data_IF_184160836765
#
_entry.id   IF_184160836765
#
_cell.length_a   1.000
_cell.length_b   1.000
_cell.length_c   1.000
_cell.angle_alpha   90.00
_cell.angle_beta   90.00
_cell.angle_gamma   90.00
#
_symmetry.space_group_name_H-M   'P 1'
#
loop_
_entity.id
_entity.type
_entity.pdbx_description
1 polymer ?
#
# COMPACT_ATOMS: atom_id res chain seq x y z
N UNK A 1 -5.71 19.18 -5.36
CA UNK A 1 -6.87 19.14 -6.50
C UNK A 1 -7.22 17.32 -5.92
N UNK A 2 -8.21 17.12 -6.77
CA UNK A 2 -8.84 16.31 -6.37
C UNK A 2 -8.36 15.10 -7.31
N UNK A 3 -8.51 13.85 -6.82
CA UNK A 3 -7.78 12.67 -7.46
C UNK A 3 -8.70 11.64 -7.27
N UNK A 4 -9.05 11.07 -8.68
CA UNK A 4 -9.50 9.85 -8.55
C UNK A 4 -9.68 8.77 -8.02
N UNK A 5 -8.37 8.59 -7.75
CA UNK A 5 -7.50 7.33 -6.55
C UNK A 5 -6.20 8.16 -6.36
N UNK A 6 -6.08 7.41 -5.12
CA UNK A 6 -4.72 7.64 -4.63
C UNK A 6 -4.57 5.80 -4.18
N UNK A 7 -3.21 5.04 -4.57
CA UNK A 7 -2.92 3.75 -4.41
C UNK A 7 -1.28 3.08 -3.53
N UNK A 8 -0.96 2.59 -2.93
CA UNK A 8 -0.03 2.88 -2.00
C UNK A 8 0.20 1.37 -1.91
N UNK A 9 1.35 0.73 -2.76
CA UNK A 9 1.63 -0.59 -2.75
C UNK A 9 1.07 -1.35 -3.86
N UNK A 10 1.75 -1.36 -4.99
CA UNK A 10 0.83 -1.31 -5.80
C UNK A 10 1.40 -3.01 -6.70
N UNK A 11 2.67 -2.93 -6.42
CA UNK A 11 3.49 -4.43 -6.91
C UNK A 11 2.91 -4.21 -8.92
N UNK A 12 2.69 -4.92 -9.23
CA UNK A 12 2.29 -4.98 -10.63
C UNK A 12 0.79 -5.57 -10.78
N UNK A 13 0.06 -5.38 -9.94
CA UNK A 13 -1.33 -6.58 -9.81
C UNK A 13 -2.69 -5.79 -9.95
N UNK A 14 -3.20 -6.36 -11.30
CA UNK A 14 -4.50 -4.91 -11.08
C UNK A 14 -4.94 -3.80 -10.77
N UNK A 15 -3.92 -2.96 -10.76
CA UNK A 15 -3.62 -1.70 -10.07
C UNK A 15 -4.72 -1.29 -10.55
N UNK A 16 -5.08 0.11 -9.40
CA UNK A 16 -6.61 1.12 -9.76
C UNK A 16 -5.80 2.04 -10.85
N UNK A 17 -4.68 2.28 -11.65
CA UNK A 17 -3.99 3.05 -12.65
C UNK A 17 -4.12 1.72 -13.73
N UNK A 18 -4.56 0.86 -13.51
CA UNK A 18 -5.25 -0.40 -15.03
C UNK A 18 -6.91 -0.05 -15.00
N UNK A 19 -7.46 0.34 -14.01
CA UNK A 19 -8.64 0.08 -14.00
C UNK A 19 -9.63 1.81 -13.86
N UNK A 20 -9.24 2.48 -13.87
CA UNK A 20 -9.48 4.07 -13.35
C UNK A 20 -9.13 4.94 -14.31
N UNK A 21 -10.02 5.75 -14.89
CA UNK A 21 -9.33 7.36 -15.46
C UNK A 21 -9.48 8.19 -14.64
N UNK A 22 -8.76 9.37 -14.94
CA UNK A 22 -8.49 10.70 -14.17
C UNK A 22 -7.40 10.85 -13.44
N UNK A 23 -7.21 12.15 -12.83
CA UNK A 23 -6.29 11.99 -11.86
C UNK A 23 -5.78 11.12 -10.83
N UNK A 24 -4.40 10.19 -11.05
CA UNK A 24 -4.46 9.03 -10.10
C UNK A 24 -2.59 9.38 -9.43
N UNK A 25 -2.51 9.03 -8.51
CA UNK A 25 -1.44 8.79 -7.81
C UNK A 25 -1.36 7.10 -7.22
N UNK A 26 -0.20 6.81 -7.96
CA UNK A 26 0.70 5.08 -7.91
C UNK A 26 1.85 4.88 -7.11
N UNK A 27 1.79 4.45 -5.75
CA UNK A 27 3.06 4.60 -5.01
C UNK A 27 3.34 3.24 -4.97
N UNK A 28 4.51 3.14 -5.30
CA UNK A 28 5.35 1.54 -5.41
C UNK A 28 6.84 1.76 -4.98
N UNK A 29 7.39 1.30 -4.14
CA UNK A 29 9.03 1.40 -3.84
C UNK A 29 9.47 0.11 -4.68
N UNK A 30 9.75 -0.41 -5.91
CA UNK A 30 10.22 -1.47 -6.23
C UNK A 30 9.49 -0.86 -7.56
N UNK A 31 10.56 0.28 -8.00
CA UNK A 31 11.05 0.68 -9.44
C UNK A 31 10.45 -0.21 -10.65
N UNK A 32 10.86 -1.55 -10.73
CA UNK A 32 10.47 -2.26 -11.50
C UNK A 32 9.35 -2.45 -11.67
N UNK A 33 8.29 -2.85 -10.72
CA UNK A 33 6.94 -2.96 -10.81
C UNK A 33 6.47 -1.57 -10.88
N UNK A 34 6.97 -0.18 -10.22
CA UNK A 34 6.40 0.79 -10.44
C UNK A 34 6.54 0.95 -12.42
N UNK A 35 7.56 1.02 -12.81
CA UNK A 35 7.63 1.04 -14.27
C UNK A 35 6.52 0.22 -15.11
N UNK A 36 5.92 -0.68 -14.72
CA UNK A 36 5.36 -1.61 -15.69
C UNK A 36 3.57 -1.34 -15.38
N UNK A 37 3.23 -0.54 -14.56
CA UNK A 37 2.10 0.42 -14.40
C UNK A 37 2.02 0.68 -15.55
N UNK A 38 0.66 1.13 -16.07
CA UNK A 38 0.39 1.95 -17.67
C UNK A 38 0.94 3.56 -17.57
N UNK A 39 1.14 4.12 -18.37
CA UNK A 39 1.31 5.47 -18.75
C UNK A 39 0.13 6.07 -18.87
N UNK A 40 -0.14 6.93 -18.11
CA UNK A 40 -1.72 7.76 -18.38
C UNK A 40 -1.12 9.26 -17.83
N UNK A 41 -1.40 9.97 -18.75
CA UNK A 41 -1.06 11.47 -18.84
C UNK A 41 -1.77 12.39 -17.15
N UNK A 42 -2.43 11.72 -16.69
CA UNK A 42 -3.24 12.18 -15.77
C UNK A 42 -2.83 11.59 -14.53
N UNK A 43 -1.59 10.45 -14.39
CA UNK A 43 -1.58 9.48 -13.08
C UNK A 43 -0.01 9.54 -13.03
N UNK A 44 0.28 10.14 -11.57
CA UNK A 44 1.46 10.02 -10.97
C UNK A 44 2.05 8.87 -10.34
N UNK A 45 3.35 8.88 -10.74
CA UNK A 45 4.06 7.36 -10.23
C UNK A 45 4.99 7.76 -9.34
N UNK A 46 4.86 7.64 -8.50
CA UNK A 46 5.95 7.68 -6.86
C UNK A 46 6.78 6.50 -6.56
N UNK A 47 8.31 6.71 -6.60
CA UNK A 47 8.89 5.56 -6.32
C UNK A 47 9.19 5.56 -5.20
N UNK A 48 8.54 5.33 -3.61
CA UNK A 48 8.35 5.62 -2.91
C UNK A 48 8.20 4.40 -1.54
N UNK A 49 8.26 4.47 -0.59
CA UNK A 49 7.52 3.59 0.41
C UNK A 49 6.29 4.88 1.35
N UNK A 50 5.39 4.11 1.84
CA UNK A 50 5.07 5.17 2.95
C UNK A 50 5.13 4.52 4.24
N UNK A 51 5.47 5.60 5.07
CA UNK A 51 5.64 5.30 6.84
C UNK A 51 5.14 6.63 7.13
N UNK A 52 5.67 6.18 8.27
CA UNK A 52 5.35 7.48 9.46
C UNK A 52 6.66 8.67 9.99
N UNK A 53 7.73 8.35 8.70
CA UNK A 53 8.93 9.44 8.60
C UNK A 53 9.44 9.95 7.43
N UNK A 54 10.32 10.34 6.83
CA UNK A 54 10.61 10.63 6.10
C UNK A 54 12.27 10.13 5.96
N UNK A 55 12.12 9.34 4.51
CA UNK A 55 14.23 9.33 4.80
C UNK A 55 14.73 7.98 3.78
N UNK A 56 14.85 6.70 4.03
CA UNK A 56 15.23 5.52 3.72
C UNK A 56 14.51 4.41 4.76
N UNK A 57 14.00 3.42 3.63
CA UNK A 57 13.45 2.23 4.65
C UNK A 57 14.27 0.91 3.70
N UNK A 58 14.56 -0.23 4.53
CA UNK A 58 14.74 -1.47 3.48
C UNK A 58 13.56 -2.31 3.12
N UNK A 59 13.19 -2.65 1.98
CA UNK A 59 12.04 -3.65 1.79
C UNK A 59 12.75 -5.05 0.99
N UNK A 60 12.38 -5.39 2.01
CA UNK A 60 12.65 -7.24 1.82
C UNK A 60 11.45 -7.80 0.25
N UNK A 61 11.92 -8.52 -0.25
CA UNK A 61 11.61 -9.10 -1.26
C UNK A 61 12.15 -9.81 -2.51
N UNK A 62 11.65 -10.80 -3.11
CA UNK A 62 11.48 -11.80 -4.06
C UNK A 62 11.89 -10.82 -5.78
N UNK A 63 13.22 -11.29 -6.39
CA UNK A 63 12.97 -11.13 -7.58
C UNK A 63 12.15 -12.07 -8.32
N UNK A 64 11.58 -11.24 -9.48
CA UNK A 64 10.98 -12.24 -10.35
C UNK A 64 12.36 -13.67 -10.81
N UNK A 65 13.20 -13.00 -11.07
CA UNK A 65 14.27 -14.30 -10.98
C UNK A 65 14.67 -15.21 -10.47
N UNK A 66 14.36 -14.77 -9.01
CA UNK A 66 14.80 -15.58 -8.22
C UNK A 66 12.93 -16.63 -7.87
N UNK A 67 11.90 -15.83 -8.35
CA UNK A 67 10.72 -16.51 -7.98
C UNK A 67 10.68 -17.66 -9.36
N UNK A 68 11.09 -17.40 -10.34
CA UNK A 68 10.96 -18.31 -11.38
C UNK A 68 12.28 -19.15 -10.97
N UNK A 69 13.00 -18.81 -10.94
CA UNK A 69 14.26 -20.39 -10.67
C UNK A 69 13.97 -20.81 -9.41
N UNK A 70 13.07 -20.42 -8.76
CA UNK A 70 12.28 -21.26 -7.54
C UNK A 70 11.24 -21.73 -7.56
N UNK A 71 10.33 -21.76 -8.90
CA UNK A 71 8.92 -22.37 -9.09
C UNK A 71 8.29 -22.12 -8.56
N UNK A 72 8.20 -20.55 -7.40
CA UNK A 72 7.40 -19.91 -6.70
C UNK A 72 6.17 -19.55 -7.69
N UNK A 73 4.72 -19.59 -7.33
CA UNK A 73 3.39 -18.82 -7.88
C UNK A 73 3.82 -16.94 -7.96
N UNK A 74 3.33 -17.11 -9.24
CA UNK A 74 3.59 -15.69 -9.51
C UNK A 74 2.56 -14.45 -8.16
N UNK A 75 1.87 -14.57 -7.38
CA UNK A 75 2.00 -14.12 -6.72
C UNK A 75 2.42 -13.73 -5.46
N UNK A 76 3.65 -14.74 -5.21
CA UNK A 76 4.97 -14.41 -4.65
C UNK A 76 5.68 -13.04 -5.06
N UNK A 77 5.46 -12.50 -5.76
CA UNK A 77 5.74 -10.92 -6.41
C UNK A 77 5.08 -9.83 -5.56
N UNK A 78 3.66 -10.16 -4.72
CA UNK A 78 3.44 -9.21 -4.23
C UNK A 78 3.54 -9.26 -2.77
N UNK A 79 4.44 -10.63 -2.52
CA UNK A 79 5.07 -10.51 -0.97
C UNK A 79 6.18 -9.50 -0.73
N UNK A 80 6.11 -7.98 -0.57
CA UNK A 80 7.09 -7.41 -0.77
C UNK A 80 6.71 -6.48 0.82
N UNK A 81 7.71 -6.51 1.63
CA UNK A 81 7.70 -5.97 2.72
C UNK A 81 8.92 -4.95 3.61
N UNK A 82 7.99 -3.65 4.37
CA UNK A 82 9.45 -2.98 5.19
C UNK A 82 9.45 -3.29 6.24
N UNK A 83 8.34 -4.61 6.43
CA UNK A 83 8.41 -4.64 8.21
C UNK A 83 9.25 -6.44 8.51
N UNK A 84 10.45 -6.54 7.39
CA UNK A 84 11.43 -7.74 7.33
C UNK A 84 10.43 -8.68 6.77
N UNK A 85 11.05 -9.80 6.64
CA UNK A 85 10.84 -11.08 5.88
C UNK A 85 8.94 -10.92 5.65
N UNK A 86 8.71 -11.03 4.72
CA UNK A 86 6.93 -12.16 4.27
C UNK A 86 6.83 -13.14 5.17
N UNK A 87 6.40 -13.31 6.01
CA UNK A 87 5.95 -14.45 6.90
C UNK A 87 6.09 -16.11 5.87
N UNK A 88 4.86 -15.70 5.01
CA UNK A 88 4.24 -16.46 3.92
C UNK A 88 5.00 -17.00 3.16
N UNK A 89 6.14 -16.38 2.78
CA UNK A 89 7.82 -16.36 1.84
C UNK A 89 8.49 -16.85 2.70
N UNK A 90 8.86 -16.83 4.19
CA UNK A 90 9.29 -17.64 5.33
C UNK A 90 9.01 -19.26 5.39
N UNK A 91 7.67 -19.32 5.61
CA UNK A 91 6.94 -20.88 5.53
C UNK A 91 7.15 -21.08 4.24
N UNK A 92 7.31 -20.82 3.25
CA UNK A 92 7.40 -22.02 1.89
C UNK A 92 9.21 -22.16 1.73
N UNK A 93 9.65 -21.09 1.90
CA UNK A 93 11.58 -21.57 2.00
C UNK A 93 11.79 -21.54 2.87
N UNK A 94 11.36 -21.96 4.45
CA UNK A 94 12.16 -22.44 5.42
C UNK A 94 13.52 -21.99 5.61
N UNK A 95 14.65 -22.17 6.14
CA UNK A 95 15.84 -21.80 6.51
C UNK A 95 16.52 -21.53 5.65
N UNK A 96 16.05 -21.63 3.97
CA UNK A 96 16.67 -21.24 2.75
C UNK A 96 16.20 -19.97 2.29
N UNK A 97 15.20 -19.20 3.44
CA UNK A 97 14.76 -17.70 2.98
C UNK A 97 15.95 -16.77 2.72
N UNK A 98 16.82 -16.88 3.78
CA UNK A 98 18.04 -15.78 3.79
C UNK A 98 18.74 -16.15 2.12
N UNK A 99 19.08 -17.11 1.84
CA UNK A 99 19.90 -17.03 0.84
C UNK A 99 19.27 -16.18 -0.90
N UNK A 100 17.88 -16.21 -0.25
CA UNK A 100 17.25 -15.92 -1.71
C UNK A 100 16.26 -14.17 -1.74
N UNK A 101 16.05 -14.27 -0.44
CA UNK A 101 15.62 -12.72 -0.11
C UNK A 101 16.77 -11.44 -0.67
N UNK A 102 16.07 -11.05 -1.42
CA UNK A 102 16.61 -9.48 -1.92
C UNK A 102 16.16 -8.06 -0.33
N UNK A 103 16.98 -7.42 0.22
CA UNK A 103 17.02 -6.69 0.82
C UNK A 103 17.59 -5.05 -0.25
N UNK A 104 16.49 -4.03 -0.25
CA UNK A 104 16.73 -2.57 -1.18
C UNK A 104 16.35 -1.75 0.08
N UNK A 105 17.51 -0.26 0.03
CA UNK A 105 16.68 0.68 0.19
C UNK A 105 16.41 1.26 0.06
N UNK A 106 15.43 2.24 0.09
CA UNK A 106 14.20 2.89 -0.95
C UNK A 106 14.19 4.08 -0.08
N UNK A 107 13.59 5.40 -1.30
CA UNK A 107 13.00 6.41 -0.66
C UNK A 107 11.63 6.03 0.39
N UNK A 108 11.39 6.43 1.46
CA UNK A 108 10.07 6.91 2.47
C UNK A 108 10.23 8.42 2.89
N UNK A 109 8.29 8.39 2.58
CA UNK A 109 7.85 9.45 2.86
C UNK A 109 6.68 8.73 3.43
N UNK A 110 5.82 9.87 4.77
CA UNK A 110 4.88 10.46 5.31
C UNK A 110 3.70 10.43 4.17
N UNK A 111 2.47 10.34 4.80
CA UNK A 111 1.45 10.13 3.76
C UNK A 111 0.96 11.61 3.63
N UNK A 112 1.13 12.45 4.46
CA UNK A 112 1.43 13.84 4.51
C UNK A 112 2.17 14.59 3.45
N UNK A 113 3.15 13.84 3.63
CA UNK A 113 4.13 14.89 3.02
C UNK A 113 3.88 14.21 1.26
N UNK A 114 3.33 12.77 1.17
CA UNK A 114 2.23 12.54 0.01
C UNK A 114 1.41 13.38 -0.95
N UNK A 115 0.56 14.03 0.41
CA UNK A 115 -0.44 14.75 0.10
C UNK A 115 -0.29 16.30 -0.42
N UNK A 116 0.79 16.59 0.34
CA UNK A 116 1.49 17.95 0.30
C UNK A 116 1.95 18.12 -1.39
N UNK A 117 2.81 16.54 -1.61
CA UNK A 117 3.66 16.87 -3.04
C UNK A 117 2.67 17.00 -3.99
N UNK A 118 1.56 16.36 -4.02
CA UNK A 118 0.34 16.08 -4.92
C UNK A 118 -0.50 17.41 -4.85
N UNK A 119 -0.23 18.31 -3.90
CA UNK A 119 -1.62 19.06 -3.67
C UNK A 119 -2.82 18.71 -3.57
N UNK A 120 -3.20 17.26 -2.60
CA UNK A 120 -4.74 16.52 -3.21
C UNK A 120 -5.65 17.07 -1.60
N UNK A 121 -6.62 17.59 -2.24
CA UNK A 121 -7.09 18.13 -1.67
C UNK A 121 -8.79 17.39 -0.99
N UNK A 122 -8.73 16.53 -1.79
CA UNK A 122 -9.69 15.40 -2.13
C UNK A 122 -9.54 13.77 -2.66
N UNK A 123 -9.77 12.81 -2.51
CA UNK A 123 -9.90 12.08 -3.37
C UNK A 123 -10.87 10.99 -3.37
N UNK A 124 -11.41 10.26 -4.55
CA UNK A 124 -12.44 9.53 -4.41
C UNK A 124 -12.20 8.04 -3.70
N UNK A 125 -11.33 7.48 -4.48
CA UNK A 125 -10.87 6.14 -3.90
C UNK A 125 -9.58 6.41 -3.38
N UNK A 126 -9.05 5.37 -2.05
CA UNK A 126 -8.00 5.65 -1.16
C UNK A 126 -7.69 4.27 -1.28
N UNK A 127 -6.93 3.60 -1.78
CA UNK A 127 -6.15 1.97 -1.26
C UNK A 127 -5.04 1.92 -0.62
N UNK A 128 -4.66 1.06 0.03
CA UNK A 128 -3.43 0.80 0.66
C UNK A 128 -3.18 -0.18 0.16
N UNK A 129 -2.67 -1.18 0.36
CA UNK A 129 -2.00 -2.95 0.35
C UNK A 129 -0.51 -2.40 0.20
N UNK A 130 -0.18 -3.18 1.97
CA UNK A 130 1.62 -2.62 2.11
C UNK A 130 2.10 -4.14 2.23
N UNK A 131 1.46 -5.01 2.62
CA UNK A 131 1.96 -6.59 3.48
C UNK A 131 2.48 -6.22 4.59
N UNK A 132 1.18 -5.96 5.44
CA UNK A 132 1.77 -5.67 7.07
C UNK A 132 1.76 -4.44 7.20
N UNK A 133 1.77 -3.62 6.46
CA UNK A 133 2.49 -1.65 7.23
C UNK A 133 0.99 -1.22 7.02
N UNK A 134 -0.17 -1.40 6.86
CA UNK A 134 -1.20 -0.50 6.44
C UNK A 134 -1.68 -0.01 7.95
N UNK A 135 -1.14 -0.64 8.84
CA UNK A 135 -1.99 0.43 9.96
C UNK A 135 -1.38 1.63 10.54
N UNK A 136 0.01 1.70 10.11
CA UNK A 136 1.11 3.25 10.10
C UNK A 136 0.31 4.20 9.46
N UNK A 137 0.24 3.76 8.46
CA UNK A 137 -0.41 4.52 6.96
C UNK A 137 -1.74 5.34 7.67
N UNK A 138 -2.48 3.74 8.34
CA UNK A 138 -4.09 4.32 7.96
C UNK A 138 -4.04 5.29 9.65
N UNK A 139 -3.05 4.82 10.49
CA UNK A 139 -3.30 6.31 11.70
C UNK A 139 -2.79 7.50 11.18
N UNK A 140 -1.97 7.63 10.15
CA UNK A 140 -1.22 9.35 9.65
C UNK A 140 -2.20 9.70 8.56
N UNK A 141 -3.78 8.70 8.30
CA UNK A 141 -4.19 9.47 7.40
C UNK A 141 -5.80 9.54 8.26
N UNK A 142 -6.09 9.00 9.71
CA UNK A 142 -7.04 9.17 10.63
C UNK A 142 -6.78 10.71 10.56
N UNK A 143 -5.61 10.73 11.32
CA UNK A 143 -4.89 12.45 11.91
C UNK A 143 -5.37 13.18 11.00
N UNK A 144 -4.81 12.72 9.49
CA UNK A 144 -5.24 13.83 8.86
C UNK A 144 -6.82 14.22 8.24
N UNK A 145 -7.56 13.10 8.46
CA UNK A 145 -8.73 13.04 8.33
C UNK A 145 -9.66 14.25 9.87
N UNK A 146 -9.23 14.29 10.38
CA UNK A 146 -9.89 14.93 11.88
C UNK A 146 -9.32 16.33 11.75
N UNK A 147 -8.10 16.38 11.18
CA UNK A 147 -7.54 17.94 11.16
C UNK A 147 -8.01 18.66 9.93
N UNK A 148 -8.51 18.04 8.32
CA UNK A 148 -8.54 18.35 7.39
C UNK A 148 -10.07 17.08 7.04
N UNK A 149 -11.24 17.34 7.22
CA UNK A 149 -12.11 16.56 6.35
C UNK A 149 -12.32 16.49 5.08
N UNK A 150 -11.82 17.37 4.39
CA UNK A 150 -11.94 17.54 2.99
C UNK A 150 -11.57 16.35 2.31
N UNK A 151 -10.08 15.78 2.92
CA UNK A 151 -9.49 14.96 2.28
C UNK A 151 -10.15 13.14 2.23
N UNK A 152 -11.29 13.20 3.16
CA UNK A 152 -12.23 12.04 3.42
C UNK A 152 -12.61 11.22 2.12
N UNK A 153 -11.87 9.71 1.86
CA UNK A 153 -12.02 9.46 0.84
C UNK A 153 -13.21 8.91 0.89
N UNK A 154 -13.93 8.74 -0.65
CA UNK A 154 -15.43 7.85 -0.95
C UNK A 154 -15.84 6.85 -0.43
N UNK A 155 -13.90 6.25 -0.95
CA UNK A 155 -14.22 4.62 -0.97
C UNK A 155 -12.70 4.53 -0.36
N UNK A 156 -12.63 4.11 1.09
CA UNK A 156 -11.21 3.71 1.53
C UNK A 156 -10.98 1.97 1.51
N UNK A 157 -10.00 1.50 1.15
CA UNK A 157 -9.53 -0.13 1.11
C UNK A 157 -8.32 -0.29 1.23
N UNK A 158 -8.14 -1.14 2.08
CA UNK A 158 -6.64 -1.73 3.19
C UNK A 158 -7.41 -3.30 3.29
N UNK A 159 -5.68 -3.99 3.77
CA UNK A 159 -5.95 -5.25 4.28
C UNK A 159 -6.33 -5.12 5.99
N UNK A 160 -7.02 -6.80 5.91
CA UNK A 160 -7.18 -7.26 7.51
C UNK A 160 -6.91 -8.37 7.33
N UNK A 161 -5.67 -8.76 7.05
CA UNK A 161 -5.29 -10.14 7.36
C UNK A 161 -4.19 -10.16 8.02
N UNK A 162 -4.25 -11.94 8.24
CA UNK A 162 -2.77 -12.06 9.54
C UNK A 162 -1.52 -11.38 9.67
N UNK A 163 -1.15 -10.65 8.55
CA UNK A 163 0.21 -9.77 8.55
C UNK A 163 0.12 -8.42 9.59
N UNK A 164 -1.53 -8.39 10.01
CA UNK A 164 -1.50 -6.52 10.19
C UNK A 164 -2.19 -7.42 12.13
N UNK A 165 -1.78 -6.77 13.35
CA UNK A 165 -2.20 -6.84 14.21
C UNK A 165 -3.07 -6.86 14.86
N UNK A 166 -4.15 -7.75 14.83
CA UNK A 166 -5.76 -7.66 15.02
C UNK A 166 -6.02 -6.75 16.27
N UNK A 167 -5.54 -6.29 17.44
CA UNK A 167 -6.05 -5.41 18.19
C UNK A 167 -5.53 -4.22 17.71
N UNK A 168 -5.00 -3.62 17.17
CA UNK A 168 -4.33 -2.22 16.22
C UNK A 168 -5.41 -2.25 14.92
N UNK A 169 -5.86 -3.24 14.43
CA UNK A 169 -6.47 -3.16 13.18
C UNK A 169 -7.88 -2.72 13.82
N UNK A 170 -8.81 -3.49 15.17
CA UNK A 170 -9.65 -3.30 15.69
C UNK A 170 -9.71 -1.85 15.94
N UNK A 171 -8.76 -1.37 16.69
CA UNK A 171 -8.90 0.20 17.35
C UNK A 171 -8.91 1.00 15.48
N UNK A 172 -8.39 0.48 14.46
CA UNK A 172 -8.44 1.60 13.38
C UNK A 172 -9.55 1.61 12.95
N UNK A 173 -10.37 0.31 13.04
CA UNK A 173 -11.39 0.22 12.16
C UNK A 173 -12.66 1.23 13.30
N UNK A 174 -12.31 1.02 14.54
CA UNK A 174 -13.51 1.71 15.72
C UNK A 174 -13.10 3.13 15.69
N UNK A 175 -11.99 3.55 14.92
CA UNK A 175 -11.89 5.00 14.63
C UNK A 175 -12.24 5.77 13.29
N UNK A 176 -12.22 4.71 12.09
CA UNK A 176 -12.76 4.80 11.00
C UNK A 176 -14.26 4.73 11.28
N UNK A 177 -14.87 4.20 11.97
CA UNK A 177 -16.51 4.08 12.19
C UNK A 177 -17.21 4.99 11.85
N UNK A 178 -16.79 6.24 12.36
CA UNK A 178 -17.09 7.71 12.50
C UNK A 178 -17.49 8.10 11.38
N UNK A 179 -16.79 7.94 10.36
CA UNK A 179 -16.61 8.55 8.86
C UNK A 179 -17.25 7.11 7.95
N UNK A 180 -17.19 5.75 8.24
CA UNK A 180 -17.83 4.51 7.14
C UNK A 180 -18.58 3.58 7.56
N UNK A 181 -19.08 3.12 6.42
CA UNK A 181 -20.02 1.92 6.71
C UNK A 181 -18.90 0.68 6.16
N UNK A 182 -18.10 -0.26 6.67
CA UNK A 182 -17.23 -1.53 6.61
C UNK A 182 -17.71 -2.49 6.04
N UNK A 183 -17.27 -3.01 5.37
CA UNK A 183 -17.57 -4.28 4.85
C UNK A 183 -16.35 -5.59 4.09
N UNK A 184 -15.73 -6.57 4.88
CA UNK A 184 -14.71 -7.29 4.81
C UNK A 184 -15.23 -8.08 3.39
N UNK A 185 -14.22 -7.89 2.27
CA UNK A 185 -14.53 -8.95 1.40
C UNK A 185 -12.65 -9.70 1.00
N UNK A 186 -12.41 -11.11 1.35
CA UNK A 186 -11.60 -11.50 0.73
C UNK A 186 -10.51 -11.26 1.24
N UNK A 187 -10.19 -10.71 2.24
CA UNK A 187 -8.93 -10.46 3.43
C UNK A 187 -8.80 -8.61 3.02
N UNK A 188 -9.62 -8.06 2.36
CA UNK A 188 -9.77 -6.95 2.10
C UNK A 188 -10.82 -5.96 3.17
N UNK A 189 -10.95 -4.94 3.88
CA UNK A 189 -11.75 -3.87 4.44
C UNK A 189 -12.06 -2.77 3.24
N UNK A 190 -13.53 -3.02 2.78
CA UNK A 190 -14.02 -1.75 1.97
C UNK A 190 -14.33 -1.05 2.76
N UNK A 191 -14.34 0.27 2.86
CA UNK A 191 -15.09 1.37 3.69
C UNK A 191 -15.55 2.16 3.01
N UNK A 192 -17.04 2.54 3.35
CA UNK A 192 -17.64 3.52 2.53
C UNK A 192 -18.03 4.98 3.18
N UNK A 193 -17.97 6.07 2.70
CA UNK A 193 -18.13 7.25 3.33
C UNK A 193 -19.75 6.79 3.64
N UNK A 194 -19.86 7.26 4.54
CA UNK A 194 -21.51 7.69 5.51
C UNK A 194 -22.22 8.78 4.68
#
# INVERSE_FOLDING_TARGET
MHYNFIEIGTSDFRTLADRMSGPGISVEPIQAYLNRLPEKEDCHKLNAAISNYNGNIDIHYLTEQKINQLGLPNWAKGCNSVNGPHKTIQKLLGSAYQDHITIQSVPVITLDALFNIFNVDSVFKFQIDTEGHDAVILWQYIEMVQSNPDILAEILIFENNELSDSAEMKSIQSALSKWYSMKERKGNLICRKL
#
